data_IF_401011622687
#
_entry.id   IF_401011622687
#
_cell.length_a   1.000
_cell.length_b   1.000
_cell.length_c   1.000
_cell.angle_alpha   90.00
_cell.angle_beta   90.00
_cell.angle_gamma   90.00
#
_symmetry.space_group_name_H-M   'P 1'
#
loop_
_entity.id
_entity.type
_entity.pdbx_description
1 polymer ?
#
# COMPACT_ATOMS: atom_id res chain seq x y z
N UNK A 1 -4.33 -19.03 4.91
CA UNK A 1 -4.97 -17.94 5.85
C UNK A 1 -6.13 -17.64 5.54
N UNK A 2 -7.08 -18.17 6.29
CA UNK A 2 -8.33 -17.75 6.32
C UNK A 2 -8.71 -16.76 7.04
N UNK A 3 -9.45 -15.53 6.34
CA UNK A 3 -9.79 -14.01 6.87
C UNK A 3 -11.01 -14.60 7.88
N UNK A 4 -11.53 -14.33 8.83
CA UNK A 4 -12.23 -14.25 10.10
C UNK A 4 -13.67 -13.36 9.53
N UNK A 5 -14.95 -13.92 9.46
CA UNK A 5 -15.77 -12.95 9.34
C UNK A 5 -15.57 -11.88 9.86
N UNK A 6 -15.54 -11.53 11.21
CA UNK A 6 -15.29 -10.38 12.35
C UNK A 6 -14.32 -9.48 11.80
N UNK A 7 -13.24 -9.89 11.10
CA UNK A 7 -11.95 -9.56 10.00
C UNK A 7 -12.63 -8.67 9.02
N UNK A 8 -13.30 -9.12 8.41
CA UNK A 8 -14.25 -8.84 6.88
C UNK A 8 -15.39 -7.86 7.50
N UNK A 9 -15.62 -7.82 8.77
CA UNK A 9 -16.82 -7.17 8.93
C UNK A 9 -16.01 -5.54 9.83
N UNK A 10 -15.19 -5.89 10.07
CA UNK A 10 -14.40 -4.62 10.77
C UNK A 10 -14.21 -3.87 9.28
N UNK A 11 -13.18 -4.34 8.57
CA UNK A 11 -12.40 -3.38 7.25
C UNK A 11 -14.21 -3.08 6.35
N UNK A 12 -15.42 -3.62 6.76
CA UNK A 12 -16.40 -3.13 5.93
C UNK A 12 -16.73 -1.59 6.38
N UNK A 13 -16.77 -1.18 8.16
CA UNK A 13 -16.88 -0.61 8.80
C UNK A 13 -15.87 0.30 8.76
N UNK A 14 -14.52 0.14 8.64
CA UNK A 14 -13.78 1.18 8.32
C UNK A 14 -13.77 2.05 6.94
N UNK A 15 -14.62 1.68 5.86
CA UNK A 15 -14.92 2.06 4.54
C UNK A 15 -16.24 2.85 4.44
N UNK A 16 -16.53 2.40 5.86
CA UNK A 16 -17.92 3.18 5.72
C UNK A 16 -19.19 2.60 4.80
N UNK A 17 -19.10 1.04 4.96
CA UNK A 17 -19.68 0.21 4.03
C UNK A 17 -20.42 -0.73 5.15
N UNK A 18 -22.12 -0.20 6.02
CA UNK A 18 -22.96 -0.80 6.21
C UNK A 18 -23.38 -2.09 5.94
N UNK A 19 -22.81 -3.18 6.20
CA UNK A 19 -23.28 -4.90 5.56
C UNK A 19 -24.51 -5.15 6.81
N UNK A 20 -25.56 -6.05 6.62
CA UNK A 20 -26.59 -6.25 7.15
C UNK A 20 -25.53 -7.64 8.14
N UNK A 21 -25.57 -8.71 6.99
CA UNK A 21 -24.98 -10.03 6.88
C UNK A 21 -23.50 -10.47 5.98
N UNK A 22 -22.45 -11.02 6.86
CA UNK A 22 -21.08 -11.49 6.50
C UNK A 22 -21.38 -12.96 6.71
N UNK A 23 -21.17 -14.03 5.68
CA UNK A 23 -20.82 -15.17 6.06
C UNK A 23 -20.22 -15.81 4.87
N UNK A 24 -19.76 -16.93 5.38
CA UNK A 24 -18.97 -17.84 4.44
C UNK A 24 -19.89 -19.04 4.35
N UNK A 25 -19.53 -19.18 2.88
CA UNK A 25 -20.09 -20.29 2.36
C UNK A 25 -19.70 -21.59 2.63
N UNK A 26 -20.58 -22.27 2.60
CA UNK A 26 -20.37 -23.72 3.25
C UNK A 26 -20.40 -24.70 1.36
N UNK A 27 -19.57 -25.74 1.83
CA UNK A 27 -19.76 -26.65 0.57
C UNK A 27 -20.61 -27.65 1.02
N UNK A 28 -21.69 -27.52 0.50
CA UNK A 28 -22.78 -28.70 0.66
C UNK A 28 -22.27 -30.38 0.62
N UNK A 29 -21.71 -30.65 -0.15
CA UNK A 29 -20.98 -31.61 -0.45
C UNK A 29 -20.36 -32.35 0.68
N UNK A 30 -19.10 -31.80 0.67
CA UNK A 30 -17.75 -31.72 2.05
C UNK A 30 -18.35 -31.29 3.34
N UNK A 31 -19.32 -30.39 3.41
CA UNK A 31 -19.66 -30.15 4.60
C UNK A 31 -18.66 -29.09 5.70
N UNK A 32 -17.93 -28.46 4.16
CA UNK A 32 -16.43 -27.80 5.20
C UNK A 32 -16.54 -26.05 4.14
N UNK A 33 -16.22 -25.08 5.44
CA UNK A 33 -15.83 -24.10 5.00
C UNK A 33 -15.12 -23.70 3.69
N UNK A 34 -15.66 -23.10 2.69
CA UNK A 34 -15.27 -22.54 1.68
C UNK A 34 -14.44 -20.88 1.61
N UNK A 35 -13.47 -20.55 0.54
CA UNK A 35 -13.06 -19.00 0.56
C UNK A 35 -13.59 -17.90 0.39
N UNK A 36 -14.57 -18.63 -0.19
CA UNK A 36 -15.87 -17.28 -0.71
C UNK A 36 -16.80 -17.21 0.57
N UNK A 37 -16.75 -15.53 0.90
CA UNK A 37 -17.89 -14.84 1.49
C UNK A 37 -18.83 -14.40 0.82
N UNK A 38 -20.02 -14.50 1.20
CA UNK A 38 -21.36 -13.75 0.75
C UNK A 38 -21.55 -12.67 2.08
N UNK A 39 -21.88 -11.40 1.38
CA UNK A 39 -21.88 -10.16 2.02
C UNK A 39 -23.08 -9.48 1.72
N UNK A 40 -24.20 -9.36 2.38
CA UNK A 40 -25.16 -8.72 2.27
C UNK A 40 -25.64 -7.39 2.69
N UNK A 41 -26.18 -6.41 1.72
CA UNK A 41 -25.93 -5.12 2.15
C UNK A 41 -27.86 -4.55 1.88
N UNK A 42 -27.87 -3.26 2.82
CA UNK A 42 -29.60 -3.06 2.69
C UNK A 42 -29.92 -2.22 1.78
N UNK A 43 -28.82 -1.23 1.62
CA UNK A 43 -28.52 -0.27 0.82
C UNK A 43 -28.06 -0.72 -0.48
N UNK A 44 -28.51 -0.55 -2.02
CA UNK A 44 -28.39 -0.86 -3.09
C UNK A 44 -27.02 -0.26 -3.05
N UNK A 45 -26.64 1.60 -2.75
CA UNK A 45 -25.90 2.24 -3.48
C UNK A 45 -24.50 1.57 -2.40
N UNK A 46 -24.61 1.08 -1.46
CA UNK A 46 -23.33 0.76 -0.36
C UNK A 46 -22.71 -0.88 -0.97
N UNK A 47 -24.08 -1.62 -1.99
CA UNK A 47 -23.77 -2.74 -2.14
C UNK A 47 -22.95 -2.36 -3.75
N UNK A 48 -23.62 -1.17 -4.56
CA UNK A 48 -22.80 -1.36 -5.94
C UNK A 48 -21.43 -0.39 -5.45
N UNK A 49 -20.68 0.42 -4.98
CA UNK A 49 -19.98 0.93 -4.18
C UNK A 49 -18.68 -0.05 -3.87
N UNK A 50 -19.12 -1.17 -3.23
CA UNK A 50 -18.48 -2.88 -2.43
C UNK A 50 -18.25 -3.21 -3.90
N UNK A 51 -18.75 -3.51 -4.86
CA UNK A 51 -18.90 -4.52 -6.24
C UNK A 51 -18.31 -3.60 -6.79
N UNK A 52 -17.77 -2.22 -7.12
CA UNK A 52 -16.84 -1.44 -7.94
C UNK A 52 -15.33 -1.30 -7.48
N UNK A 53 -15.32 -1.17 -5.95
CA UNK A 53 -14.34 -1.06 -5.27
C UNK A 53 -13.47 -2.10 -4.69
N UNK A 54 -14.35 -3.31 -4.61
CA UNK A 54 -13.76 -4.35 -3.49
C UNK A 54 -13.97 -3.91 -2.05
N UNK A 55 -12.95 -4.57 -1.51
CA UNK A 55 -12.99 -4.61 -0.30
C UNK A 55 -11.09 -4.53 0.27
N UNK A 56 -11.08 -3.92 0.82
CA UNK A 56 -9.43 -4.26 1.60
C UNK A 56 -9.24 -4.66 2.81
N UNK A 57 -8.40 -5.60 3.36
CA UNK A 57 -8.70 -6.00 4.51
C UNK A 57 -7.07 -6.16 4.77
N UNK A 58 -6.53 -5.98 5.74
CA UNK A 58 -4.79 -5.10 6.20
C UNK A 58 -4.09 -4.93 4.72
N UNK A 59 -3.36 -6.10 4.60
CA UNK A 59 -2.24 -5.81 3.09
C UNK A 59 -3.43 -6.02 2.03
N UNK A 60 -4.50 -7.29 2.29
CA UNK A 60 -4.91 -7.89 1.03
C UNK A 60 -5.78 -6.99 0.25
N UNK A 61 -6.08 -6.79 -1.43
CA UNK A 61 -7.39 -6.65 -1.66
C UNK A 61 -7.98 -7.61 -2.49
N UNK A 62 -9.59 -7.94 -1.76
CA UNK A 62 -10.34 -8.80 -2.45
C UNK A 62 -11.19 -8.12 -3.64
N UNK A 63 -11.38 -8.43 -4.50
CA UNK A 63 -12.65 -8.17 -5.32
C UNK A 63 -14.04 -8.83 -5.37
N UNK A 64 -14.82 -8.24 -5.45
CA UNK A 64 -16.60 -8.47 -5.16
C UNK A 64 -17.02 -8.47 -6.21
N UNK A 65 -17.61 -10.14 -6.70
CA UNK A 65 -18.77 -9.63 -7.73
C UNK A 65 -19.78 -9.91 -7.06
N UNK A 66 -20.81 -9.34 -7.91
CA UNK A 66 -22.54 -9.63 -7.84
C UNK A 66 -22.74 -10.82 -7.47
N UNK A 67 -23.87 -11.45 -6.39
CA UNK A 67 -23.59 -13.16 -6.16
C UNK A 67 -24.89 -13.09 -7.55
N UNK A 68 -24.01 -14.71 -7.86
CA UNK A 68 -24.68 -15.29 -9.03
C UNK A 68 -26.60 -15.55 -8.28
N UNK A 69 -27.35 -14.70 -9.45
CA UNK A 69 -29.12 -15.07 -8.49
C UNK A 69 -29.38 -16.15 -9.72
N UNK A 70 -30.07 -17.14 -9.35
CA UNK A 70 -31.57 -17.90 -10.15
C UNK A 70 -32.00 -16.77 -10.85
N UNK A 71 -32.03 -17.02 -12.07
CA UNK A 71 -32.92 -16.39 -13.25
C UNK A 71 -33.64 -16.97 -13.32
N UNK A 72 -34.44 -17.98 -12.97
CA UNK A 72 -35.76 -19.15 -12.54
C UNK A 72 -36.16 -19.10 -11.64
N UNK A 73 -37.75 -18.87 -11.50
CA UNK A 73 -38.41 -19.34 -10.66
C UNK A 73 -38.26 -20.38 -10.47
N UNK A 74 -37.87 -20.87 -8.89
CA UNK A 74 -37.88 -22.14 -8.29
C UNK A 74 -39.34 -22.83 -7.86
N UNK A 75 -39.35 -23.67 -8.54
CA UNK A 75 -40.51 -24.69 -8.99
C UNK A 75 -40.95 -25.65 -7.97
N UNK A 76 -41.57 -26.39 -6.54
CA UNK A 76 -41.42 -26.72 -5.64
C UNK A 76 -42.27 -27.92 -6.14
N UNK A 77 -41.02 -29.18 -6.32
CA UNK A 77 -41.48 -30.29 -6.59
C UNK A 77 -43.15 -31.32 -5.87
N UNK A 78 -43.12 -30.93 -4.57
CA UNK A 78 -43.89 -31.27 -3.94
C UNK A 78 -45.81 -30.58 -4.45
N UNK A 79 -45.90 -29.58 -4.35
CA UNK A 79 -47.20 -28.42 -4.20
C UNK A 79 -47.12 -27.82 -6.08
N UNK A 80 -45.79 -27.86 -6.64
CA UNK A 80 -46.01 -27.45 -7.92
C UNK A 80 -45.93 -25.56 -7.81
N UNK A 81 -46.22 -25.16 -7.08
CA UNK A 81 -46.11 -24.07 -6.48
C UNK A 81 -45.00 -23.01 -6.78
N UNK A 82 -44.69 -21.99 -6.85
CA UNK A 82 -43.51 -21.17 -7.16
C UNK A 82 -42.88 -20.50 -5.62
N UNK A 83 -41.40 -20.54 -5.40
CA UNK A 83 -41.15 -19.25 -4.25
C UNK A 83 -40.39 -20.32 -2.95
N UNK A 84 -40.62 -21.30 -3.55
CA UNK A 84 -39.33 -22.22 -2.47
C UNK A 84 -39.86 -23.71 -3.36
N UNK A 85 -38.24 -24.37 -1.78
CA UNK A 85 -38.25 -25.68 -2.21
C UNK A 85 -39.46 -26.94 -1.83
N UNK A 86 -39.54 -28.56 -1.83
CA UNK A 86 -39.64 -29.30 -1.54
C UNK A 86 -39.47 -29.76 0.26
N UNK A 87 -38.35 -29.19 0.46
CA UNK A 87 -37.55 -29.22 1.61
C UNK A 87 -38.61 -27.95 3.12
N UNK A 88 -38.99 -27.53 2.17
CA UNK A 88 -39.53 -26.02 3.09
C UNK A 88 -41.19 -25.98 3.05
N UNK A 89 -41.78 -27.42 2.03
CA UNK A 89 -43.25 -27.32 1.54
C UNK A 89 -44.09 -27.53 2.77
N UNK A 90 -45.26 -26.71 2.82
CA UNK A 90 -46.06 -27.04 3.93
C UNK A 90 -47.29 -28.29 3.12
N UNK A 91 -47.25 -28.90 2.23
CA UNK A 91 -47.71 -29.58 1.50
C UNK A 91 -47.36 -30.87 1.96
N UNK A 92 -47.77 -32.34 2.38
CA UNK A 92 -47.48 -33.17 2.71
C UNK A 92 -47.62 -34.57 1.85
N UNK A 93 -48.42 -34.24 0.58
CA UNK A 93 -49.10 -35.03 0.16
C UNK A 93 -48.26 -34.06 -1.61
N UNK A 94 -48.16 -34.99 -2.28
CA UNK A 94 -47.58 -34.42 -4.19
C UNK A 94 -48.76 -34.23 -4.73
N UNK A 95 -48.54 -33.62 -5.21
CA UNK A 95 -49.95 -32.39 -6.67
C UNK A 95 -49.27 -32.83 -7.89
N UNK A 96 -49.93 -33.84 -8.47
CA UNK A 96 -49.65 -34.39 -9.79
C UNK A 96 -49.72 -33.04 -10.67
N UNK A 97 -48.66 -33.27 -11.65
CA UNK A 97 -48.14 -32.13 -12.83
C UNK A 97 -49.27 -32.13 -13.64
N UNK A 98 -49.83 -33.02 -14.16
CA UNK A 98 -50.71 -33.37 -14.91
C UNK A 98 -52.22 -32.84 -14.79
N UNK A 99 -52.76 -33.52 -14.08
CA UNK A 99 -53.98 -33.12 -13.07
C UNK A 99 -54.42 -31.77 -12.14
N UNK A 100 -53.47 -31.97 -11.47
CA UNK A 100 -53.45 -30.74 -10.75
C UNK A 100 -53.95 -31.63 -9.01
N UNK A 101 -54.13 -33.10 -9.13
CA UNK A 101 -54.55 -33.52 -8.09
C UNK A 101 -53.21 -34.14 -6.63
N UNK A 102 -54.06 -34.64 -5.67
CA UNK A 102 -53.40 -35.33 -4.56
C UNK A 102 -52.51 -37.02 -4.74
N UNK A 103 -51.91 -36.86 -6.36
CA UNK A 103 -51.21 -37.91 -6.32
C UNK A 103 -49.67 -37.36 -6.94
N UNK A 104 -49.03 -38.23 -7.34
CA UNK A 104 -47.59 -38.81 -8.27
C UNK A 104 -48.23 -38.57 -9.43
N UNK A 105 -47.31 -37.97 -10.73
CA UNK A 105 -47.31 -38.11 -12.00
C UNK A 105 -47.58 -39.51 -12.60
N UNK A 106 -47.04 -40.72 -12.02
CA UNK A 106 -46.77 -41.82 -12.43
C UNK A 106 -47.84 -42.71 -11.87
N UNK A 107 -49.00 -42.18 -10.78
CA UNK A 107 -50.12 -42.90 -10.52
C UNK A 107 -51.41 -41.75 -11.04
N UNK A 108 -51.17 -41.20 -11.94
CA UNK A 108 -52.26 -40.67 -12.95
C UNK A 108 -53.28 -41.28 -13.78
N UNK A 109 -54.49 -41.27 -13.11
CA UNK A 109 -55.49 -41.65 -14.42
C UNK A 109 -56.11 -41.12 -15.03
N UNK A 110 -55.72 -39.84 -15.50
CA UNK A 110 -56.50 -38.37 -16.51
C UNK A 110 -55.94 -38.76 -17.46
N UNK A 111 -56.79 -38.96 -18.33
CA UNK A 111 -56.36 -38.80 -19.93
C UNK A 111 -55.11 -38.06 -19.95
N UNK A 112 -54.54 -38.19 -21.38
CA UNK A 112 -53.40 -37.90 -21.42
C UNK A 112 -53.82 -36.23 -21.74
N UNK A 113 -54.88 -36.18 -22.58
CA UNK A 113 -55.34 -34.70 -23.15
C UNK A 113 -55.94 -33.94 -22.19
N UNK A 114 -55.93 -34.38 -20.93
CA UNK A 114 -56.66 -33.62 -19.58
C UNK A 114 -55.81 -33.30 -18.94
N UNK A 115 -54.89 -32.09 -19.95
CA UNK A 115 -54.08 -31.51 -19.06
C UNK A 115 -54.58 -30.06 -17.78
N UNK A 116 -54.85 -30.32 -16.41
CA UNK A 116 -54.87 -28.54 -15.91
C UNK A 116 -53.75 -28.50 -14.87
N UNK A 117 -52.85 -27.31 -15.43
CA UNK A 117 -51.73 -26.58 -14.68
C UNK A 117 -52.52 -26.48 -13.40
N UNK A 118 -51.74 -26.88 -12.32
CA UNK A 118 -52.15 -26.36 -10.43
C UNK A 118 -52.27 -25.08 -10.55
N UNK A 119 -51.89 -24.13 -11.19
CA UNK A 119 -51.15 -22.56 -11.06
C UNK A 119 -51.80 -21.57 -12.01
N UNK A 120 -52.08 -21.67 -13.06
CA UNK A 120 -53.12 -21.36 -13.60
C UNK A 120 -54.06 -21.94 -14.65
N UNK A 121 -54.23 -22.67 -14.04
CA UNK A 121 -55.29 -23.87 -14.42
C UNK A 121 -55.64 -23.88 -16.02
N UNK A 122 -55.06 -23.59 -16.99
CA UNK A 122 -54.41 -23.92 -18.22
C UNK A 122 -54.36 -25.46 -18.55
N UNK A 123 -54.97 -25.92 -19.69
CA UNK A 123 -54.03 -26.66 -20.60
C UNK A 123 -53.13 -27.13 -20.82
N UNK A 124 -52.35 -27.26 -19.54
CA UNK A 124 -50.97 -27.91 -20.42
C UNK A 124 -50.26 -28.39 -18.91
N UNK A 125 -49.17 -28.67 -18.88
CA UNK A 125 -48.63 -29.46 -17.24
C UNK A 125 -48.26 -28.39 -16.37
N UNK A 126 -47.88 -28.69 -15.53
CA UNK A 126 -47.66 -27.65 -14.69
C UNK A 126 -46.19 -27.21 -14.64
N UNK A 127 -45.27 -27.90 -15.23
CA UNK A 127 -43.92 -27.86 -14.97
C UNK A 127 -43.23 -26.96 -16.62
N UNK A 128 -44.17 -27.40 -16.97
CA UNK A 128 -43.87 -25.89 -18.99
C UNK A 128 -43.87 -24.77 -18.69
N UNK A 129 -43.03 -24.04 -19.32
CA UNK A 129 -43.06 -22.67 -19.21
C UNK A 129 -43.52 -22.01 -19.47
N UNK A 130 -44.41 -22.10 -20.79
CA UNK A 130 -46.07 -21.70 -21.46
C UNK A 130 -47.33 -21.09 -19.94
N UNK A 131 -46.94 -21.39 -18.79
CA UNK A 131 -47.69 -21.36 -18.02
C UNK A 131 -47.73 -19.69 -17.37
N UNK A 132 -48.87 -19.12 -17.69
CA UNK A 132 -49.24 -17.65 -17.01
C UNK A 132 -48.58 -16.80 -16.14
N UNK A 133 -48.79 -18.27 -14.98
CA UNK A 133 -48.03 -17.78 -13.79
C UNK A 133 -46.61 -17.87 -13.78
N UNK A 134 -45.98 -18.66 -14.72
CA UNK A 134 -44.64 -18.84 -14.71
C UNK A 134 -44.06 -17.61 -15.21
N UNK A 135 -44.87 -16.93 -16.03
CA UNK A 135 -44.13 -15.98 -16.50
C UNK A 135 -44.43 -14.50 -16.48
N UNK A 136 -44.75 -14.27 -15.18
CA UNK A 136 -45.53 -13.58 -13.74
C UNK A 136 -44.05 -13.51 -13.43
N UNK A 137 -44.25 -14.78 -12.48
CA UNK A 137 -43.34 -14.97 -11.74
C UNK A 137 -41.64 -14.50 -12.08
N UNK A 138 -41.58 -15.17 -13.60
CA UNK A 138 -40.06 -14.60 -14.38
C UNK A 138 -40.00 -13.01 -14.29
N UNK A 139 -40.98 -12.73 -14.86
CA UNK A 139 -40.96 -11.29 -14.83
C UNK A 139 -40.69 -10.67 -13.76
N UNK A 140 -41.80 -10.94 -12.26
CA UNK A 140 -40.87 -10.58 -11.21
C UNK A 140 -39.99 -10.58 -10.99
N UNK A 141 -38.94 -11.82 -10.52
CA UNK A 141 -37.95 -12.22 -10.36
C UNK A 141 -36.89 -11.49 -11.51
N UNK A 142 -37.11 -11.29 -12.85
CA UNK A 142 -36.16 -9.95 -13.88
C UNK A 142 -36.50 -8.69 -13.43
N UNK A 143 -37.35 -8.14 -12.52
CA UNK A 143 -37.97 -6.60 -12.28
C UNK A 143 -36.82 -6.55 -10.98
N UNK A 144 -36.41 -7.65 -9.81
CA UNK A 144 -35.83 -7.56 -8.88
C UNK A 144 -34.48 -7.86 -9.62
N UNK A 145 -34.33 -8.55 -10.01
CA UNK A 145 -32.50 -8.61 -10.83
C UNK A 145 -32.17 -7.36 -11.42
N UNK A 146 -33.24 -6.79 -12.20
CA UNK A 146 -32.65 -5.54 -12.90
C UNK A 146 -32.96 -3.84 -11.92
N UNK A 147 -33.92 -3.84 -11.23
CA UNK A 147 -33.71 -3.22 -9.69
C UNK A 147 -32.49 -3.24 -9.05
N UNK A 148 -31.82 -4.47 -8.78
CA UNK A 148 -30.46 -4.37 -8.46
C UNK A 148 -29.73 -4.97 -9.29
N UNK A 149 -29.71 -4.65 -10.25
CA UNK A 149 -28.37 -5.15 -11.10
C UNK A 149 -28.09 -4.25 -12.00
N UNK A 150 -28.29 -2.76 -12.39
CA UNK A 150 -27.89 -1.71 -12.46
C UNK A 150 -26.78 -0.93 -11.70
N UNK A 151 -25.46 -0.68 -11.94
CA UNK A 151 -24.85 -0.21 -12.87
C UNK A 151 -24.13 -0.22 -13.90
N UNK A 152 -24.55 -1.19 -14.95
CA UNK A 152 -23.86 -1.07 -16.37
C UNK A 152 -23.92 0.21 -16.75
N UNK A 153 -24.05 1.67 -16.53
CA UNK A 153 -24.24 2.18 -17.72
C UNK A 153 -22.76 2.26 -18.71
N UNK A 154 -22.93 2.54 -19.85
CA UNK A 154 -21.50 2.71 -20.67
C UNK A 154 -20.88 3.69 -20.32
N UNK A 155 -19.26 3.63 -20.28
CA UNK A 155 -18.28 4.90 -19.84
C UNK A 155 -19.09 5.73 -20.53
N UNK A 156 -19.70 6.62 -19.65
CA UNK A 156 -20.09 7.89 -19.61
C UNK A 156 -18.47 9.01 -19.96
N UNK A 157 -18.65 8.98 -21.25
CA UNK A 157 -16.81 9.84 -21.23
C UNK A 157 -17.15 10.89 -20.42
N UNK A 158 -16.43 10.84 -19.43
CA UNK A 158 -15.91 11.86 -18.31
C UNK A 158 -16.26 13.08 -18.69
N UNK A 159 -17.08 14.22 -18.04
CA UNK A 159 -17.36 14.96 -19.12
C UNK A 159 -16.46 16.32 -18.70
N UNK A 160 -16.44 16.63 -20.31
CA UNK A 160 -14.42 17.04 -20.86
C UNK A 160 -15.01 18.75 -19.99
N UNK A 161 -13.78 18.58 -18.86
CA UNK A 161 -13.66 19.78 -17.81
C UNK A 161 -14.39 21.16 -18.69
N UNK A 162 -15.42 21.54 -18.32
CA UNK A 162 -16.15 22.99 -18.10
C UNK A 162 -16.01 23.53 -17.12
N UNK A 163 -15.07 24.11 -16.84
CA UNK A 163 -15.14 24.67 -15.74
C UNK A 163 -14.28 24.35 -14.03
N UNK A 164 -13.06 25.23 -14.16
CA UNK A 164 -12.49 24.44 -12.70
C UNK A 164 -12.90 25.26 -11.56
N UNK A 165 -13.97 25.66 -11.86
CA UNK A 165 -14.58 26.56 -11.09
C UNK A 165 -16.50 26.16 -9.84
N UNK A 166 -16.51 24.97 -10.60
CA UNK A 166 -17.79 23.99 -10.27
C UNK A 166 -17.48 23.26 -8.58
N UNK A 167 -15.78 23.08 -8.58
CA UNK A 167 -15.50 22.30 -7.24
C UNK A 167 -15.61 23.55 -6.40
N UNK A 168 -16.48 23.27 -5.20
CA UNK A 168 -16.14 24.09 -3.76
C UNK A 168 -14.52 24.37 -3.55
N UNK A 169 -14.03 25.04 -3.51
CA UNK A 169 -12.74 25.14 -2.80
C UNK A 169 -12.80 24.01 -1.65
N UNK A 170 -11.85 23.18 -1.73
CA UNK A 170 -11.69 22.07 -0.48
C UNK A 170 -11.77 23.04 0.88
N UNK A 171 -12.70 22.57 1.57
CA UNK A 171 -12.65 23.15 2.93
C UNK A 171 -10.64 22.94 3.43
N UNK A 172 -10.01 23.98 3.46
CA UNK A 172 -8.66 24.32 3.49
C UNK A 172 -8.37 24.04 5.29
N UNK A 173 -8.94 22.85 5.80
CA UNK A 173 -8.90 21.94 6.59
C UNK A 173 -7.74 21.27 7.12
N UNK A 174 -7.20 20.46 5.69
CA UNK A 174 -6.36 19.74 4.73
C UNK A 174 -4.93 20.33 5.09
N UNK A 175 -5.15 21.69 4.24
CA UNK A 175 -3.93 22.72 4.67
C UNK A 175 -3.61 23.04 5.47
N UNK A 176 -5.25 23.82 6.48
CA UNK A 176 -4.36 24.24 7.60
C UNK A 176 -4.09 23.24 8.67
N UNK A 177 -4.51 22.01 8.79
CA UNK A 177 -4.10 20.97 9.73
C UNK A 177 -3.07 20.38 9.13
N UNK A 178 -2.72 20.21 8.43
CA UNK A 178 -1.25 19.25 7.50
C UNK A 178 -0.37 20.25 7.55
N UNK A 179 -0.60 21.72 7.30
CA UNK A 179 0.39 22.50 7.38
C UNK A 179 0.51 23.08 8.62
N UNK A 180 -0.90 23.44 9.48
CA UNK A 180 -0.44 23.46 11.32
C UNK A 180 -0.08 22.64 11.72
N UNK A 181 -0.28 21.51 11.93
CA UNK A 181 0.44 20.15 12.90
C UNK A 181 1.55 20.03 12.80
N UNK A 182 1.81 19.85 11.25
CA UNK A 182 3.21 19.27 10.45
C UNK A 182 3.90 20.49 10.81
N UNK A 183 3.89 22.28 10.67
CA UNK A 183 5.02 23.15 10.97
C UNK A 183 4.54 23.09 12.17
N UNK A 184 3.22 23.56 13.01
CA UNK A 184 4.10 23.72 14.50
C UNK A 184 4.50 22.67 15.06
N UNK A 185 4.10 21.26 14.76
CA UNK A 185 5.21 20.31 15.44
C UNK A 185 6.48 19.92 14.88
N UNK A 186 6.76 20.59 13.38
CA UNK A 186 7.91 20.47 13.29
C UNK A 186 8.82 21.82 13.22
N UNK A 187 8.02 22.53 13.31
CA UNK A 187 8.83 24.53 14.25
C UNK A 187 8.57 24.13 15.35
N UNK A 188 8.26 23.34 16.40
CA UNK A 188 8.71 22.82 17.70
C UNK A 188 9.57 21.40 17.79
N UNK A 189 9.76 20.84 16.43
CA UNK A 189 10.52 20.07 17.17
C UNK A 189 11.85 20.19 16.18
N UNK A 190 12.35 21.39 14.93
CA UNK A 190 13.35 21.90 14.06
C UNK A 190 13.77 22.43 15.65
N UNK A 191 12.81 23.28 16.21
CA UNK A 191 13.47 24.35 17.19
C UNK A 191 14.12 23.68 18.81
N UNK A 192 14.10 22.05 19.09
CA UNK A 192 14.99 21.49 20.04
C UNK A 192 16.34 21.04 19.28
N UNK A 193 16.58 20.29 18.39
CA UNK A 193 17.57 20.24 17.78
C UNK A 193 17.77 18.91 16.52
N UNK A 194 18.56 19.87 15.13
CA UNK A 194 18.43 18.99 14.24
C UNK A 194 19.69 18.28 14.12
N UNK A 195 19.68 16.95 13.66
CA UNK A 195 21.07 16.02 13.60
C UNK A 195 20.34 15.86 11.78
N UNK A 196 21.84 15.85 10.87
CA UNK A 196 21.66 15.96 10.10
C UNK A 196 23.06 14.79 9.89
N UNK A 197 22.52 13.84 8.99
CA UNK A 197 24.36 12.33 7.98
C UNK A 197 24.74 13.28 6.93
N UNK A 198 25.74 13.12 6.51
CA UNK A 198 26.72 13.20 5.57
C UNK A 198 27.71 12.77 5.12
N UNK A 199 27.74 12.17 4.21
CA UNK A 199 28.97 11.11 3.54
C UNK A 199 29.26 12.04 2.36
N UNK A 200 30.57 12.06 2.21
CA UNK A 200 31.19 12.76 1.07
C UNK A 200 32.35 12.02 0.76
N UNK A 201 32.08 11.23 -0.43
CA UNK A 201 33.13 10.38 -1.42
C UNK A 201 34.34 10.75 -1.10
N UNK A 202 35.27 9.86 -0.87
CA UNK A 202 36.65 10.79 -1.57
C UNK A 202 37.31 11.06 -2.33
N UNK A 203 37.02 11.00 -3.94
CA UNK A 203 36.83 11.82 -4.74
C UNK A 203 36.09 13.63 -5.00
N UNK A 204 34.89 13.20 -3.67
CA UNK A 204 34.34 14.57 -4.14
C UNK A 204 34.84 15.71 -3.33
N UNK A 205 34.42 17.06 -3.29
CA UNK A 205 34.55 18.22 -2.95
C UNK A 205 33.61 18.25 -1.49
N UNK A 206 33.97 18.66 -0.24
CA UNK A 206 32.93 19.34 0.86
C UNK A 206 32.22 20.50 -0.29
N UNK A 207 30.88 20.20 -0.01
CA UNK A 207 30.15 21.47 -0.72
C UNK A 207 30.04 22.27 0.49
N UNK A 208 30.61 23.82 0.78
CA UNK A 208 30.49 24.57 2.40
C UNK A 208 29.06 24.85 1.91
N UNK A 209 28.42 25.81 1.07
CA UNK A 209 27.16 25.93 0.91
C UNK A 209 25.72 24.76 1.94
N UNK A 210 26.17 23.72 1.75
CA UNK A 210 25.14 22.69 2.49
C UNK A 210 24.90 22.81 4.18
N UNK A 211 26.51 23.32 4.72
CA UNK A 211 26.69 23.52 6.08
C UNK A 211 26.02 24.52 6.96
N UNK A 212 26.11 25.57 5.72
CA UNK A 212 24.96 27.05 6.22
C UNK A 212 23.83 27.10 5.74
N UNK A 213 23.73 26.44 5.10
CA UNK A 213 22.11 26.00 4.74
C UNK A 213 21.47 25.10 6.01
N UNK A 214 22.21 24.32 6.58
CA UNK A 214 21.42 22.99 7.44
C UNK A 214 21.36 24.18 8.42
N UNK A 215 22.89 24.87 9.13
CA UNK A 215 23.00 25.63 10.19
C UNK A 215 21.71 27.05 10.54
N UNK A 216 21.64 27.73 9.14
CA UNK A 216 20.37 28.55 8.87
C UNK A 216 19.19 27.79 9.34
N UNK A 217 18.82 26.42 8.69
CA UNK A 217 17.31 25.83 9.23
C UNK A 217 17.59 25.84 10.47
N UNK A 218 18.70 25.52 11.13
CA UNK A 218 18.32 25.14 12.38
C UNK A 218 19.72 25.73 13.53
N UNK A 219 20.31 26.56 14.20
CA UNK A 219 21.44 26.77 14.63
C UNK A 219 21.44 25.61 16.06
N UNK A 220 20.35 24.92 16.21
CA UNK A 220 20.73 23.85 16.98
C UNK A 220 20.93 22.51 16.23
N UNK A 221 22.27 22.57 15.88
CA UNK A 221 22.70 21.26 14.50
C UNK A 221 23.61 20.56 15.10
N UNK A 222 23.82 19.00 14.87
CA UNK A 222 24.44 18.35 14.89
C UNK A 222 24.65 17.85 13.02
N UNK A 223 25.84 17.66 12.45
CA UNK A 223 25.97 17.18 11.44
C UNK A 223 27.25 16.23 11.86
N UNK A 224 26.74 15.03 11.21
CA UNK A 224 27.98 13.70 11.47
C UNK A 224 28.07 13.34 10.31
N UNK A 225 29.37 12.22 10.04
CA UNK A 225 29.31 11.08 9.27
C UNK A 225 30.74 11.18 8.09
N UNK A 226 31.05 10.40 7.42
CA UNK A 226 32.20 10.55 6.94
C UNK A 226 32.51 11.42 5.67
N UNK A 227 33.12 12.47 6.10
CA UNK A 227 33.54 13.21 5.33
C UNK A 227 34.94 13.45 4.18
N UNK A 228 35.65 11.96 4.88
CA UNK A 228 36.80 11.93 3.77
C UNK A 228 37.80 12.94 3.77
N UNK A 229 37.53 14.22 5.77
CA UNK A 229 38.82 15.09 5.63
C UNK A 229 39.37 14.77 6.62
N UNK A 230 41.10 14.98 6.46
CA UNK A 230 42.09 15.01 7.22
C UNK A 230 42.26 16.14 7.50
N UNK A 231 42.76 16.22 8.60
CA UNK A 231 42.93 17.66 9.28
C UNK A 231 44.38 17.50 10.52
N UNK A 232 45.69 18.20 10.32
CA UNK A 232 46.84 17.80 11.05
C UNK A 232 46.27 18.20 12.00
N UNK A 233 45.82 19.33 12.41
CA UNK A 233 45.42 19.59 13.85
C UNK A 233 44.57 18.82 14.90
N UNK A 234 43.72 18.11 14.16
CA UNK A 234 42.67 17.08 14.54
C UNK A 234 43.13 15.53 14.63
N UNK A 235 44.72 15.08 14.80
CA UNK A 235 45.30 14.07 14.46
C UNK A 235 45.43 13.47 13.44
N UNK A 236 44.91 13.17 12.37
CA UNK A 236 45.74 13.01 11.06
C UNK A 236 46.91 13.21 10.69
N UNK A 237 47.38 12.32 9.89
CA UNK A 237 48.59 12.77 9.61
C UNK A 237 48.90 13.47 8.70
N UNK A 238 48.04 14.17 7.89
CA UNK A 238 47.97 15.29 7.17
C UNK A 238 46.95 15.61 6.90
N UNK A 239 46.73 16.98 6.46
CA UNK A 239 45.85 18.34 5.81
C UNK A 239 45.67 18.02 4.22
N UNK A 240 44.53 16.80 4.04
CA UNK A 240 43.91 17.14 2.59
C UNK A 240 43.37 18.14 2.50
N UNK A 241 42.77 18.40 0.76
CA UNK A 241 41.95 19.44 0.34
C UNK A 241 40.90 19.52 0.92
N UNK A 242 39.94 18.59 1.29
CA UNK A 242 38.80 18.65 1.83
C UNK A 242 38.72 19.17 3.28
N UNK A 243 40.01 18.45 4.22
CA UNK A 243 40.41 19.06 5.42
C UNK A 243 40.67 20.53 5.29
N UNK A 244 40.98 21.17 4.31
CA UNK A 244 40.77 22.68 4.36
C UNK A 244 39.92 23.41 4.06
N UNK A 245 38.91 22.59 3.43
CA UNK A 245 37.63 23.24 2.99
C UNK A 245 36.79 22.87 4.77
N UNK A 246 37.19 22.03 5.08
CA UNK A 246 36.01 21.90 6.68
C UNK A 246 36.55 22.70 7.42
N UNK A 247 37.98 22.89 7.65
CA UNK A 247 38.23 24.58 8.33
C UNK A 247 38.27 25.30 7.97
N UNK A 248 38.16 25.89 6.83
CA UNK A 248 37.39 26.70 6.52
C UNK A 248 35.68 27.18 7.05
N UNK A 249 35.52 26.00 7.26
CA UNK A 249 33.81 25.95 7.59
C UNK A 249 34.07 26.27 9.38
N UNK A 250 34.56 25.51 9.97
CA UNK A 250 35.33 25.61 11.03
C UNK A 250 35.72 26.90 11.82
N UNK A 251 36.60 27.90 11.07
CA UNK A 251 37.27 28.97 11.23
C UNK A 251 35.98 30.34 10.98
N UNK A 252 34.98 29.66 10.08
CA UNK A 252 33.39 30.76 10.39
C UNK A 252 33.14 30.77 12.08
N UNK A 253 33.24 30.01 12.80
CA UNK A 253 33.01 29.73 14.64
C UNK A 253 31.48 29.26 14.59
N UNK A 254 30.88 29.60 13.33
CA UNK A 254 29.21 28.48 14.19
C UNK A 254 29.24 27.08 14.45
N UNK A 255 30.15 26.28 13.76
CA UNK A 255 30.04 24.76 13.87
C UNK A 255 31.62 24.77 13.90
N UNK A 256 31.47 23.52 15.42
CA UNK A 256 32.91 23.21 15.50
C UNK A 256 32.96 21.38 15.61
N UNK A 257 34.15 21.10 14.90
CA UNK A 257 34.41 19.32 15.42
C UNK A 257 34.24 18.98 16.95
N UNK A 258 34.05 17.88 17.36
CA UNK A 258 34.00 17.38 18.70
C UNK A 258 34.86 15.66 18.25
N UNK A 259 35.41 15.30 19.06
CA UNK A 259 35.84 13.78 18.96
C UNK A 259 36.66 13.61 20.30
N UNK A 260 37.44 12.48 19.85
CA UNK A 260 38.18 12.07 21.18
C UNK A 260 39.44 11.58 21.16
N UNK A 261 40.27 12.34 20.49
CA UNK A 261 41.52 12.29 19.70
C UNK A 261 41.44 10.65 18.84
N UNK A 262 40.92 9.74 19.24
CA UNK A 262 40.97 8.31 18.58
C UNK A 262 40.99 8.87 16.77
N UNK A 263 41.88 7.26 16.12
CA UNK A 263 41.45 7.35 14.75
C UNK A 263 40.34 6.87 14.60
N UNK A 264 39.28 7.40 13.56
CA UNK A 264 38.10 6.60 13.23
C UNK A 264 38.16 5.51 12.26
N UNK A 265 39.20 5.55 11.60
CA UNK A 265 39.42 4.80 10.44
C UNK A 265 40.76 3.98 10.33
N UNK A 266 40.75 2.85 9.84
CA UNK A 266 41.98 1.59 10.62
C UNK A 266 41.70 0.86 8.79
N UNK A 267 42.48 0.26 8.18
CA UNK A 267 42.73 -0.69 7.48
C UNK A 267 44.36 -1.14 7.12
N UNK A 268 44.88 -1.91 7.77
CA UNK A 268 46.08 -2.47 7.34
C UNK A 268 47.23 -1.57 8.43
N UNK A 269 48.05 -0.90 7.36
CA UNK A 269 48.90 -0.03 7.97
C UNK A 269 48.56 1.54 7.92
N UNK A 270 47.31 1.43 7.49
CA UNK A 270 46.46 2.92 7.50
C UNK A 270 45.85 3.33 8.11
N UNK A 271 45.85 4.00 8.93
CA UNK A 271 44.97 4.99 10.19
C UNK A 271 44.51 6.04 9.77
N UNK A 272 43.74 6.80 10.18
CA UNK A 272 43.16 7.98 9.69
C UNK A 272 41.93 8.45 10.47
N UNK A 273 41.73 9.57 11.01
CA UNK A 273 40.52 10.43 11.39
C UNK A 273 39.87 11.37 10.27
N UNK A 274 38.96 10.16 9.80
CA UNK A 274 38.00 10.47 8.50
C UNK A 274 36.44 10.94 9.11
N UNK A 275 35.76 10.44 10.37
CA UNK A 275 34.67 10.25 10.59
C UNK A 275 34.53 11.83 11.79
N UNK A 276 33.57 12.83 11.91
CA UNK A 276 33.75 13.72 12.36
C UNK A 276 32.22 14.25 13.02
N UNK A 277 32.07 14.86 14.58
CA UNK A 277 31.23 15.06 14.82
C UNK A 277 31.31 16.86 14.65
N UNK A 278 30.14 17.32 13.86
CA UNK A 278 30.14 18.93 13.52
C UNK A 278 29.25 19.30 14.57
N UNK A 279 29.42 20.24 15.70
CA UNK A 279 28.24 20.69 16.01
C UNK A 279 27.85 21.71 16.44
N UNK A 280 26.78 23.13 16.80
CA UNK A 280 26.59 24.28 15.88
C UNK A 280 26.91 24.34 17.74
N UNK A 281 27.76 26.18 17.94
CA UNK A 281 27.88 26.72 18.91
C UNK A 281 27.35 26.28 20.31
N UNK A 282 26.23 26.60 20.59
CA UNK A 282 24.92 26.46 21.46
C UNK A 282 24.94 24.34 21.93
N UNK A 283 25.39 23.72 21.10
CA UNK A 283 25.48 22.32 21.71
C UNK A 283 26.62 21.71 22.27
N UNK A 284 27.81 22.37 21.95
CA UNK A 284 29.40 22.01 22.11
C UNK A 284 29.33 21.87 23.95
N UNK A 285 28.86 22.60 24.38
CA UNK A 285 28.73 23.13 25.54
C UNK A 285 27.45 21.28 26.75
N UNK A 286 26.72 20.95 25.37
CA UNK A 286 26.31 19.81 26.19
C UNK A 286 26.53 18.36 25.26
N UNK A 287 27.22 18.43 24.75
CA UNK A 287 27.73 17.05 24.40
C UNK A 287 28.83 16.79 25.34
N UNK A 288 28.63 15.55 25.25
CA UNK A 288 29.65 14.31 26.49
C UNK A 288 29.96 13.55 26.23
N UNK A 289 30.55 12.37 26.57
CA UNK A 289 31.27 11.11 26.49
C UNK A 289 31.25 10.84 25.01
N UNK A 290 32.21 11.22 24.45
CA UNK A 290 32.52 11.52 22.96
C UNK A 290 33.51 10.33 22.83
N UNK A 291 33.21 9.20 22.30
CA UNK A 291 34.09 8.31 22.58
C UNK A 291 34.43 6.76 20.91
N UNK A 292 35.26 7.02 20.69
CA UNK A 292 35.99 5.92 19.43
C UNK A 292 35.84 5.11 19.95
N UNK A 293 34.79 3.15 19.18
CA UNK A 293 34.64 2.17 19.87
C UNK A 293 35.41 0.98 18.61
N UNK A 294 36.86 0.64 18.83
CA UNK A 294 37.50 0.03 17.94
C UNK A 294 37.08 -1.33 18.05
N UNK A 295 36.34 -2.12 18.75
CA UNK A 295 36.25 -3.44 18.58
C UNK A 295 34.47 -3.75 17.84
N UNK A 296 33.87 -2.44 17.78
CA UNK A 296 32.37 -2.39 17.39
C UNK A 296 32.30 -2.62 15.49
N UNK A 297 33.64 -2.09 14.91
CA UNK A 297 33.62 -1.75 13.69
C UNK A 297 34.53 -2.60 12.29
N UNK A 298 34.80 -4.14 12.89
CA UNK A 298 35.38 -4.70 12.70
C UNK A 298 35.51 -5.61 11.02
N UNK A 299 34.55 -4.94 10.55
CA UNK A 299 34.32 -4.99 9.00
C UNK A 299 34.49 -4.29 7.74
N UNK A 300 34.30 -2.55 7.76
CA UNK A 300 34.58 -2.25 6.80
C UNK A 300 36.34 -1.54 7.45
N UNK A 301 36.61 -1.12 8.50
CA UNK A 301 37.84 -0.20 8.82
C UNK A 301 37.44 0.86 9.48
N UNK A 302 36.12 1.19 9.68
CA UNK A 302 35.58 2.76 10.33
C UNK A 302 34.87 2.33 12.06
N UNK A 303 35.73 2.52 12.55
CA UNK A 303 35.22 2.63 14.00
C UNK A 303 34.24 3.39 14.45
N UNK A 304 33.24 3.21 14.99
CA UNK A 304 31.80 4.17 15.73
C UNK A 304 32.59 4.87 16.69
N UNK A 305 31.70 5.98 16.51
CA UNK A 305 32.06 7.26 17.21
C UNK A 305 30.64 7.39 17.90
N UNK A 306 30.62 7.17 19.19
CA UNK A 306 29.56 7.45 19.80
C UNK A 306 29.37 9.23 20.67
N UNK A 307 28.55 9.94 21.10
CA UNK A 307 28.07 11.05 22.02
C UNK A 307 26.89 11.43 22.92
N UNK A 308 26.72 11.68 23.87
CA UNK A 308 25.51 12.04 24.38
C UNK A 308 25.34 13.38 24.30
N UNK A 309 24.07 13.33 24.04
CA UNK A 309 23.28 14.51 24.42
C UNK A 309 22.10 14.48 25.26
N UNK A 310 22.42 15.32 26.16
CA UNK A 310 21.08 15.70 27.31
C UNK A 310 19.93 15.92 26.89
N UNK A 311 18.62 15.27 25.99
CA UNK A 311 17.77 15.73 25.45
C UNK A 311 16.41 15.38 27.00
N UNK A 312 15.99 16.31 27.30
CA UNK A 312 15.33 16.25 28.40
C UNK A 312 13.48 15.27 28.05
N UNK A 313 13.58 14.44 27.21
CA UNK A 313 12.78 13.39 26.91
C UNK A 313 13.14 12.33 27.98
N UNK A 314 12.06 12.07 28.26
CA UNK A 314 11.51 10.86 29.09
C UNK A 314 12.16 9.22 28.01
N UNK A 315 12.73 8.63 28.37
CA UNK A 315 12.80 7.04 27.62
C UNK A 315 11.75 6.18 27.53
N UNK A 316 11.01 6.83 25.82
CA UNK A 316 9.96 5.60 25.81
C UNK A 316 10.42 3.98 25.49
N UNK A 317 9.71 3.34 25.83
CA UNK A 317 10.31 2.18 26.31
C UNK A 317 10.13 1.19 25.07
N UNK A 318 11.53 0.76 24.26
CA UNK A 318 12.54 0.31 23.23
C UNK A 318 11.29 -0.63 22.28
N UNK A 319 10.89 0.15 21.28
CA UNK A 319 10.55 -0.83 20.23
C UNK A 319 11.44 -1.49 19.37
N UNK A 320 11.19 -2.54 19.01
CA UNK A 320 12.25 -3.17 18.19
C UNK A 320 12.17 -3.06 16.70
N UNK A 321 13.89 -2.12 16.93
CA UNK A 321 14.26 -1.24 15.35
C UNK A 321 14.01 -2.72 14.43
N UNK A 322 13.50 -2.77 12.83
CA UNK A 322 13.86 -3.39 12.55
C UNK A 322 15.08 -3.38 11.53
N UNK A 323 16.07 -3.87 11.35
CA UNK A 323 17.18 -3.89 10.42
C UNK A 323 17.22 -4.88 9.36
N UNK A 324 17.93 -3.85 8.65
CA UNK A 324 17.75 -5.39 7.34
C UNK A 324 19.05 -6.27 7.59
N UNK A 325 19.50 -7.39 7.26
CA UNK A 325 20.39 -8.51 7.35
C UNK A 325 21.12 -8.26 6.25
N UNK A 326 21.50 -7.91 5.21
CA UNK A 326 22.37 -7.82 4.15
C UNK A 326 23.07 -9.39 3.58
N UNK A 327 23.44 -9.56 4.53
CA UNK A 327 24.51 -11.12 4.52
C UNK A 327 23.70 -12.07 4.15
N UNK A 328 22.59 -12.18 5.15
CA UNK A 328 21.30 -13.43 5.20
C UNK A 328 20.62 -13.01 3.53
N UNK A 329 20.90 -11.83 2.80
CA UNK A 329 20.25 -11.68 2.00
C UNK A 329 20.60 -12.81 0.84
N UNK A 330 18.97 -13.69 0.17
CA UNK A 330 19.23 -14.26 -0.83
C UNK A 330 19.28 -14.06 -2.14
N UNK A 331 20.52 -13.30 -2.67
CA UNK A 331 20.37 -12.71 -3.82
C UNK A 331 19.81 -13.80 -5.24
N UNK A 332 20.22 -15.24 -5.24
CA UNK A 332 19.69 -15.53 -6.19
C UNK A 332 17.94 -15.57 -6.26
N UNK A 333 17.55 -15.64 -5.50
CA UNK A 333 16.51 -15.26 -4.69
C UNK A 333 15.65 -14.08 -5.45
N UNK A 334 16.87 -12.81 -5.11
CA UNK A 334 16.19 -11.43 -5.59
C UNK A 334 16.29 -11.74 -7.05
N UNK A 335 17.41 -11.93 -7.84
CA UNK A 335 17.57 -12.06 -9.31
C UNK A 335 16.21 -12.62 -9.99
N UNK A 336 16.00 -14.06 -9.14
CA UNK A 336 14.46 -14.50 -10.03
C UNK A 336 13.21 -13.95 -9.75
N UNK A 337 13.52 -12.71 -8.36
CA UNK A 337 12.23 -11.82 -8.36
C UNK A 337 12.06 -10.87 -9.23
N UNK A 338 13.47 -9.96 -9.66
CA UNK A 338 13.90 -9.12 -10.69
C UNK A 338 13.95 -9.72 -12.31
N UNK A 339 13.86 -10.84 -12.61
CA UNK A 339 13.52 -11.56 -13.66
C UNK A 339 12.32 -12.11 -14.22
N UNK A 340 11.48 -12.07 -12.92
CA UNK A 340 9.99 -12.26 -12.51
C UNK A 340 8.74 -11.36 -13.20
N UNK A 341 8.58 -10.97 -14.29
CA UNK A 341 7.57 -10.98 -15.31
C UNK A 341 7.15 -9.13 -15.48
N UNK A 342 7.01 -8.34 -16.29
CA UNK A 342 6.04 -7.10 -16.09
C UNK A 342 5.15 -6.74 -15.30
N UNK A 343 4.47 -8.07 -14.86
CA UNK A 343 3.06 -8.38 -13.77
C UNK A 343 3.79 -7.73 -12.64
N UNK A 344 4.95 -7.80 -11.96
CA UNK A 344 5.75 -7.02 -10.65
C UNK A 344 5.69 -5.82 -10.83
N UNK A 345 5.93 -5.27 -11.92
CA UNK A 345 6.24 -3.55 -12.53
C UNK A 345 4.85 -2.68 -12.07
N UNK A 346 3.69 -3.58 -12.70
CA UNK A 346 2.12 -3.25 -12.56
C UNK A 346 2.01 -3.33 -10.85
N UNK A 347 2.08 -4.36 -10.41
CA UNK A 347 1.70 -4.23 -8.73
C UNK A 347 2.50 -3.41 -8.03
N UNK A 348 3.34 -3.12 -8.12
CA UNK A 348 4.46 -2.18 -7.32
C UNK A 348 3.87 -1.01 -7.83
N UNK A 349 3.54 -0.49 -8.86
CA UNK A 349 2.90 0.97 -9.62
C UNK A 349 1.25 0.60 -9.08
N UNK A 350 0.62 0.17 -9.35
CA UNK A 350 -0.47 -0.13 -8.47
C UNK A 350 -0.97 0.41 -7.11
N UNK A 351 -0.01 -0.42 -6.16
CA UNK A 351 0.57 0.04 -4.41
C UNK A 351 1.09 1.36 -4.42
N UNK A 352 1.81 2.31 -5.45
CA UNK A 352 2.17 3.02 -5.61
C UNK A 352 0.91 3.91 -5.69
N UNK A 353 0.20 4.01 -6.30
CA UNK A 353 -0.48 4.81 -7.02
C UNK A 353 -2.38 4.84 -5.65
N UNK A 354 -2.20 3.65 -4.90
CA UNK A 354 -3.01 3.45 -3.89
C UNK A 354 -2.49 4.63 -2.70
N UNK A 355 -1.50 4.07 -2.83
CA UNK A 355 -0.68 5.27 -1.23
C UNK A 355 -0.57 6.87 -1.48
N UNK A 356 -0.25 7.27 -2.68
CA UNK A 356 -0.64 8.47 -2.76
C UNK A 356 -2.25 8.83 -2.78
N UNK A 357 -3.22 8.52 -3.56
CA UNK A 357 -4.48 8.76 -3.10
C UNK A 357 -4.45 8.67 -2.01
N UNK A 358 -4.11 7.79 -0.95
CA UNK A 358 -4.83 7.53 0.53
C UNK A 358 -3.92 8.69 0.72
N UNK A 359 -2.69 9.01 0.76
CA UNK A 359 -1.87 10.01 1.81
C UNK A 359 -2.76 11.59 1.50
N UNK A 360 -2.44 11.91 -0.52
CA UNK A 360 -3.30 12.90 -0.75
C UNK A 360 -4.90 13.01 -0.59
N UNK A 361 -5.85 12.23 0.12
CA UNK A 361 -7.27 12.30 0.58
C UNK A 361 -8.22 12.15 -0.92
N UNK A 362 -7.51 11.77 -1.61
CA UNK A 362 -8.09 11.73 -3.14
C UNK A 362 -8.98 10.30 -3.56
N UNK A 363 -10.52 10.83 -4.01
CA UNK A 363 -10.56 9.61 -4.57
C UNK A 363 -10.33 8.56 -5.57
N UNK A 364 -10.60 6.92 -5.12
CA UNK A 364 -9.96 6.01 -6.28
C UNK A 364 -9.96 6.47 -7.77
N UNK A 365 -10.66 6.85 -8.08
CA UNK A 365 -10.93 7.04 -9.50
C UNK A 365 -10.05 8.49 -10.25
N UNK A 366 -9.17 8.96 -9.14
CA UNK A 366 -8.74 9.87 -9.52
C UNK A 366 -7.93 9.45 -10.18
N UNK A 367 -7.71 10.37 -11.37
CA UNK A 367 -6.27 9.71 -12.62
C UNK A 367 -5.01 9.68 -12.23
N UNK A 368 -4.41 8.56 -12.56
CA UNK A 368 -3.00 8.38 -12.32
C UNK A 368 -2.13 9.14 -12.72
N UNK A 369 -2.24 10.08 -14.21
CA UNK A 369 -1.62 11.31 -14.26
C UNK A 369 -1.43 12.32 -13.98
N UNK A 370 -2.80 12.43 -12.76
CA UNK A 370 -3.02 13.58 -11.77
C UNK A 370 -2.81 13.54 -10.79
N UNK A 371 -2.48 12.35 -10.07
CA UNK A 371 -1.73 11.94 -8.82
C UNK A 371 -0.14 12.19 -8.95
N UNK A 372 0.57 11.64 -9.79
CA UNK A 372 1.91 11.88 -9.77
C UNK A 372 2.13 13.25 -10.37
N UNK A 373 1.20 14.28 -10.85
CA UNK A 373 1.44 15.30 -11.44
C UNK A 373 1.95 16.57 -10.41
N UNK A 374 0.66 16.04 -9.38
CA UNK A 374 0.32 16.90 -8.07
C UNK A 374 1.14 16.53 -7.09
N UNK A 375 1.57 15.14 -6.50
CA UNK A 375 2.08 14.73 -5.71
C UNK A 375 4.19 15.12 -5.69
N UNK A 376 3.85 15.35 -7.48
CA UNK A 376 5.36 15.14 -7.59
C UNK A 376 6.45 13.98 -7.79
N UNK A 377 5.63 12.75 -7.30
CA UNK A 377 6.30 11.52 -7.33
C UNK A 377 6.31 11.09 -8.25
N UNK A 378 7.37 10.07 -9.41
CA UNK A 378 7.41 9.70 -10.53
C UNK A 378 6.95 8.50 -10.30
N UNK A 379 5.75 7.43 -11.98
CA UNK A 379 5.93 6.39 -11.53
C UNK A 379 7.55 5.50 -11.35
N UNK A 380 7.05 3.97 -10.54
CA UNK A 380 8.03 3.12 -9.92
C UNK A 380 8.96 2.97 -10.98
N UNK A 381 8.38 2.65 -11.70
CA UNK A 381 9.37 2.40 -13.24
C UNK A 381 10.18 3.40 -13.66
N UNK A 382 9.77 4.55 -14.00
CA UNK A 382 10.92 5.85 -14.33
C UNK A 382 11.48 6.54 -13.40
N UNK A 383 11.15 6.13 -12.10
CA UNK A 383 12.06 5.71 -10.87
C UNK A 383 13.35 5.49 -10.39
N UNK A 384 13.14 3.74 -10.95
CA UNK A 384 13.80 2.55 -11.03
C UNK A 384 14.90 2.97 -12.09
N UNK A 385 14.29 3.28 -13.90
CA UNK A 385 15.09 3.73 -14.63
C UNK A 385 16.19 4.66 -14.12
N UNK A 386 15.41 5.76 -13.42
CA UNK A 386 16.29 7.00 -13.23
C UNK A 386 17.79 7.14 -12.21
N UNK A 387 17.12 6.05 -11.39
CA UNK A 387 18.07 5.32 -10.33
C UNK A 387 18.86 4.47 -11.30
N UNK A 388 18.71 3.81 -12.13
CA UNK A 388 20.28 2.57 -12.94
C UNK A 388 20.88 3.47 -13.80
N UNK A 389 20.37 4.88 -14.21
CA UNK A 389 21.11 5.45 -15.26
C UNK A 389 22.13 6.35 -14.29
N UNK A 390 21.66 7.26 -12.89
CA UNK A 390 22.68 7.65 -12.33
C UNK A 390 23.70 6.47 -11.31
N UNK A 391 23.19 5.33 -10.94
CA UNK A 391 24.51 4.09 -11.14
C UNK A 391 25.36 3.67 -12.02
N UNK A 392 25.01 3.61 -13.43
CA UNK A 392 25.37 3.58 -14.59
C UNK A 392 26.64 4.99 -14.76
N UNK A 393 26.29 5.85 -14.58
CA UNK A 393 26.94 6.95 -14.44
C UNK A 393 27.89 7.35 -13.44
N UNK A 394 27.60 6.89 -12.21
CA UNK A 394 28.79 6.45 -10.94
C UNK A 394 29.66 5.44 -11.45
N UNK A 395 29.52 4.77 -12.09
CA UNK A 395 30.50 3.45 -12.28
C UNK A 395 31.31 4.08 -13.48
N UNK A 396 30.91 4.38 -14.31
CA UNK A 396 31.60 5.10 -15.45
C UNK A 396 32.46 6.45 -14.85
N UNK A 397 31.81 7.15 -13.96
CA UNK A 397 33.03 8.01 -13.31
C UNK A 397 34.16 7.68 -12.60
N UNK A 398 33.74 6.46 -11.97
CA UNK A 398 34.53 5.81 -11.39
C UNK A 398 35.69 4.59 -11.75
N UNK A 399 35.02 4.68 -13.27
CA UNK A 399 36.35 3.89 -14.23
C UNK A 399 36.25 2.06 -13.55
N UNK A 400 34.73 1.78 -13.24
CA UNK A 400 34.04 0.43 -12.99
C UNK A 400 33.49 -0.37 -14.16
N UNK A 401 34.33 -0.53 -14.90
CA UNK A 401 33.87 -1.26 -16.56
C UNK A 401 32.91 -2.52 -16.01
N UNK A 402 33.39 -3.55 -14.85
CA UNK A 402 32.57 -4.61 -14.99
C UNK A 402 31.36 -4.41 -14.00
N UNK A 403 31.25 -3.11 -12.89
CA UNK A 403 30.05 -3.04 -12.88
C UNK A 403 29.08 -1.93 -13.88
N UNK A 404 29.29 -1.15 -14.56
CA UNK A 404 28.98 -0.42 -15.46
C UNK A 404 28.37 -1.31 -16.66
N UNK A 405 29.48 -2.53 -17.31
CA UNK A 405 28.52 -3.35 -17.52
C UNK A 405 27.08 -3.87 -17.59
N UNK A 406 27.47 -5.04 -16.31
CA UNK A 406 26.38 -5.30 -15.65
C UNK A 406 24.98 -4.79 -15.78
N UNK A 407 25.17 -3.39 -15.18
CA UNK A 407 24.22 -2.00 -15.44
C UNK A 407 23.76 -1.65 -16.18
N UNK A 408 23.99 -2.17 -17.74
CA UNK A 408 23.66 -1.60 -19.01
C UNK A 408 23.13 -3.42 -19.37
N UNK A 409 23.13 -4.83 -18.77
CA UNK A 409 22.77 -4.91 -19.15
C UNK A 409 20.93 -5.63 -18.40
N UNK A 410 21.13 -5.20 -17.32
CA UNK A 410 20.09 -4.87 -16.79
C UNK A 410 18.83 -4.24 -17.76
N UNK A 411 19.99 -2.67 -17.93
CA UNK A 411 19.23 -2.04 -18.70
C UNK A 411 18.20 -2.08 -19.60
N UNK A 412 18.84 -3.21 -20.47
CA UNK A 412 18.30 -3.47 -21.61
C UNK A 412 16.93 -4.63 -21.27
N UNK A 413 17.11 -4.62 -20.16
CA UNK A 413 16.22 -5.82 -19.58
C UNK A 413 14.49 -5.45 -19.29
N UNK A 414 14.95 -3.84 -18.87
CA UNK A 414 13.47 -2.99 -18.72
C UNK A 414 13.14 -2.32 -19.63
#
# INVERSE_FOLDING_TARGET
MEIPESRMTEALKDVGLDAIDVVRLMNKTKKMPTKTIKITFMDPQNRNIFVHTGLQVDSMHFIAEPANQNTKPVQCYLCLKYNHVAKYCKTKQQICAQCGENHRIDQCTAASDALKCCNCKGNHLATLNECATYTEQEKRMQNLINQYSCTNTPPTTAPATHDANEFLPLPNIFQRQQDHLHNELFDEIINVLSISSIYVPPTAKININVFRELYNLNNNCIIVDDLNATLHHMGSRRTNARGKQLQEIINEGYINCIDDDSTTFEKKDYEEKLDCILASQPLLSLISNVETHPTLGALSGHKPLTFDVPIGAEPKPISPRLSLNFKAANWTKFRILLTANDKTWERLQIMQNKAIRAALGLPIYTSVDYIHKISNIPKIKDYAVTLLERSIQTATSNNDNTLKQHLLDIQKQI
#
